data_IF_847912405206
#
_entry.id   IF_847912405206
#
_cell.length_a   1.000
_cell.length_b   1.000
_cell.length_c   1.000
_cell.angle_alpha   90.00
_cell.angle_beta   90.00
_cell.angle_gamma   90.00
#
_symmetry.space_group_name_H-M   'P 1'
#
loop_
_entity.id
_entity.type
_entity.pdbx_description
1 polymer ?
#
# COMPACT_ATOMS: atom_id res chain seq x y z
N UNK A 1 -8.21 -32.67 -18.11
CA UNK A 1 -9.50 -32.52 -18.68
C UNK A 1 -9.95 -31.12 -18.87
N UNK A 2 -10.54 -30.61 -20.17
CA UNK A 2 -10.77 -29.50 -20.63
C UNK A 2 -12.25 -29.40 -19.73
N UNK A 3 -12.58 -28.27 -18.83
CA UNK A 3 -13.93 -28.04 -18.61
C UNK A 3 -14.47 -27.01 -19.66
N UNK A 4 -15.58 -27.02 -20.22
CA UNK A 4 -16.50 -26.06 -21.10
C UNK A 4 -16.56 -24.83 -19.96
N UNK A 5 -16.31 -23.16 -20.57
CA UNK A 5 -16.63 -22.37 -19.69
C UNK A 5 -18.14 -21.74 -20.34
N UNK A 6 -19.00 -21.82 -18.99
CA UNK A 6 -20.14 -21.57 -19.11
C UNK A 6 -20.75 -20.49 -19.79
N UNK A 7 -19.51 -19.50 -20.34
CA UNK A 7 -19.89 -18.07 -20.65
C UNK A 7 -19.22 -18.34 -22.63
N UNK A 8 -19.08 -19.64 -22.79
CA UNK A 8 -18.56 -19.70 -24.61
C UNK A 8 -17.10 -19.23 -24.87
N UNK A 9 -15.90 -19.25 -23.60
CA UNK A 9 -14.87 -18.79 -23.77
C UNK A 9 -14.34 -20.29 -23.64
N UNK A 10 -13.34 -20.23 -24.58
CA UNK A 10 -12.01 -21.35 -24.23
C UNK A 10 -11.57 -21.82 -23.46
N UNK A 11 -11.44 -21.10 -22.35
CA UNK A 11 -10.37 -21.42 -21.22
C UNK A 11 -11.52 -20.83 -19.55
N UNK A 12 -11.54 -21.71 -18.92
CA UNK A 12 -12.49 -21.38 -17.52
C UNK A 12 -10.97 -20.46 -16.82
N UNK A 13 -10.94 -19.30 -16.25
CA UNK A 13 -9.91 -19.10 -15.20
C UNK A 13 -11.35 -19.24 -13.51
N UNK A 14 -10.55 -19.95 -13.02
CA UNK A 14 -10.69 -20.54 -11.48
C UNK A 14 -9.87 -20.02 -10.55
N UNK A 15 -10.52 -18.90 -9.41
CA UNK A 15 -10.01 -18.55 -8.46
C UNK A 15 -9.80 -19.80 -7.72
N UNK A 16 -8.22 -19.72 -6.99
CA UNK A 16 -7.34 -20.49 -6.47
C UNK A 16 -8.61 -20.76 -4.78
N UNK A 17 -9.26 -19.75 -4.43
CA UNK A 17 -9.51 -20.45 -3.26
C UNK A 17 -10.88 -21.55 -3.17
N UNK A 18 -11.42 -22.14 -4.66
CA UNK A 18 -12.41 -23.11 -5.31
C UNK A 18 -11.59 -23.92 -4.61
N UNK A 19 -9.90 -24.31 -5.74
CA UNK A 19 -9.42 -25.43 -5.86
C UNK A 19 -8.43 -25.86 -4.44
N UNK A 20 -8.10 -25.07 -3.86
CA UNK A 20 -6.94 -25.24 -3.38
C UNK A 20 -7.50 -25.95 -1.57
N UNK A 21 -7.18 -27.11 -1.80
CA UNK A 21 -7.27 -27.71 -0.60
C UNK A 21 -6.61 -27.49 0.74
N UNK A 22 -6.44 -26.82 0.91
CA UNK A 22 -5.96 -26.20 2.57
C UNK A 22 -7.03 -24.91 3.14
N UNK A 23 -8.01 -24.40 2.31
CA UNK A 23 -8.82 -23.69 2.70
C UNK A 23 -10.33 -24.13 2.81
N UNK A 24 -10.79 -23.89 3.94
CA UNK A 24 -12.37 -24.29 4.40
C UNK A 24 -13.21 -23.18 3.49
N UNK A 25 -13.77 -23.39 2.28
CA UNK A 25 -14.70 -22.48 1.64
C UNK A 25 -15.95 -23.06 1.17
N UNK A 26 -16.78 -22.20 0.80
CA UNK A 26 -18.11 -22.80 0.52
C UNK A 26 -18.28 -23.90 -0.41
N UNK A 27 -19.47 -24.87 -0.63
CA UNK A 27 -19.49 -25.84 -1.36
C UNK A 27 -19.07 -25.79 -2.82
N UNK A 28 -17.74 -26.15 -3.24
CA UNK A 28 -17.24 -26.73 -4.26
C UNK A 28 -18.42 -26.77 -5.68
N UNK A 29 -18.41 -26.47 -6.75
CA UNK A 29 -19.71 -26.68 -7.76
C UNK A 29 -19.16 -28.04 -7.50
N UNK A 30 -19.90 -29.33 -8.17
CA UNK A 30 -19.53 -30.88 -8.20
C UNK A 30 -18.56 -31.01 -9.15
N UNK A 31 -18.43 -30.12 -10.18
CA UNK A 31 -17.64 -30.37 -11.25
C UNK A 31 -16.00 -29.89 -10.93
N UNK A 32 -15.66 -29.38 -9.95
CA UNK A 32 -14.18 -28.96 -9.84
C UNK A 32 -13.82 -29.86 -8.14
N UNK A 33 -15.06 -30.12 -7.76
CA UNK A 33 -14.63 -31.33 -6.35
C UNK A 33 -14.02 -32.52 -6.33
N UNK A 34 -13.61 -33.32 -7.38
CA UNK A 34 -13.02 -34.51 -8.12
C UNK A 34 -11.24 -33.64 -8.20
N UNK A 35 -10.87 -32.47 -8.89
CA UNK A 35 -9.92 -31.81 -9.10
C UNK A 35 -9.20 -31.34 -7.90
N UNK A 36 -10.23 -30.99 -6.72
CA UNK A 36 -9.77 -30.55 -5.50
C UNK A 36 -9.04 -31.44 -4.74
N UNK A 37 -10.00 -32.88 -4.69
CA UNK A 37 -9.73 -34.38 -4.02
C UNK A 37 -8.32 -34.62 -4.48
N UNK A 38 -8.18 -34.32 -6.14
CA UNK A 38 -6.64 -35.16 -6.42
C UNK A 38 -5.66 -33.95 -5.87
N UNK A 39 -5.65 -32.60 -5.76
CA UNK A 39 -4.81 -32.04 -5.45
C UNK A 39 -4.75 -31.88 -4.13
N UNK A 40 -5.64 -32.30 -3.22
CA UNK A 40 -5.25 -32.62 -1.54
C UNK A 40 -4.65 -33.76 -1.82
N UNK A 41 -4.66 -35.49 -2.32
CA UNK A 41 -4.35 -35.92 -2.37
C UNK A 41 -2.60 -36.15 -2.61
N UNK A 42 -2.64 -35.61 -3.81
CA UNK A 42 -1.22 -35.13 -4.05
C UNK A 42 -0.34 -33.95 -3.21
N UNK A 43 -0.88 -33.04 -2.85
CA UNK A 43 0.12 -31.77 -2.02
C UNK A 43 0.22 -32.66 -0.50
N UNK A 44 -0.54 -33.48 0.29
CA UNK A 44 -0.58 -34.73 0.63
C UNK A 44 0.77 -35.80 0.64
N UNK A 45 0.65 -36.10 -0.03
CA UNK A 45 1.96 -37.07 -0.56
C UNK A 45 3.19 -36.35 -0.57
N UNK A 46 3.44 -35.29 -1.05
CA UNK A 46 4.49 -34.27 -1.26
C UNK A 46 4.58 -33.78 0.10
N UNK A 47 4.22 -33.50 1.35
CA UNK A 47 4.33 -33.23 2.64
C UNK A 47 5.11 -34.60 3.11
N UNK A 48 4.14 -35.41 3.30
CA UNK A 48 4.61 -37.12 3.35
C UNK A 48 6.32 -37.28 2.88
N UNK A 49 6.03 -36.94 1.78
CA UNK A 49 7.51 -37.20 1.23
C UNK A 49 8.73 -35.94 1.63
N UNK A 50 8.46 -35.08 2.61
CA UNK A 50 9.34 -34.11 3.08
C UNK A 50 9.74 -33.23 1.30
N UNK A 51 8.93 -33.08 0.62
CA UNK A 51 9.51 -32.75 -0.75
C UNK A 51 8.39 -31.25 -1.04
N UNK A 52 7.61 -31.01 0.10
CA UNK A 52 6.85 -30.06 -0.07
C UNK A 52 6.26 -29.26 1.75
N UNK A 53 6.79 -28.31 2.13
CA UNK A 53 6.85 -27.79 3.62
C UNK A 53 5.70 -26.93 3.38
N UNK A 54 4.48 -27.07 3.41
CA UNK A 54 3.31 -25.54 3.53
C UNK A 54 3.79 -24.50 4.63
N UNK A 55 3.76 -23.46 4.43
CA UNK A 55 3.76 -22.35 4.96
C UNK A 55 3.18 -22.77 6.43
N UNK A 56 3.17 -22.41 7.77
CA UNK A 56 2.25 -22.37 9.00
C UNK A 56 1.17 -20.96 8.92
N UNK A 57 0.06 -21.88 8.50
CA UNK A 57 -1.06 -21.37 8.72
C UNK A 57 -0.74 -19.99 10.07
N UNK A 58 -1.20 -18.52 9.32
CA UNK A 58 -1.13 -17.59 10.67
C UNK A 58 -2.10 -17.63 11.37
N UNK A 59 -1.62 -17.87 12.52
CA UNK A 59 -2.77 -18.00 13.82
C UNK A 59 -3.93 -17.23 13.51
N UNK A 60 -5.29 -18.06 13.54
CA UNK A 60 -6.21 -17.36 13.51
C UNK A 60 -6.18 -16.36 14.94
N UNK A 61 -5.94 -15.05 14.01
CA UNK A 61 -5.55 -13.94 14.82
C UNK A 61 -6.93 -13.01 15.30
N UNK A 62 -6.62 -12.59 16.84
CA UNK A 62 -8.42 -12.25 17.04
C UNK A 62 -8.72 -11.31 16.06
N UNK A 63 -10.23 -11.21 16.17
CA UNK A 63 -10.83 -10.09 15.21
C UNK A 63 -9.68 -8.87 15.04
N UNK A 64 -9.19 -8.09 13.62
CA UNK A 64 -8.64 -7.37 13.82
C UNK A 64 -8.96 -5.98 14.75
N UNK A 65 -8.83 -5.58 15.42
CA UNK A 65 -9.22 -4.08 15.99
C UNK A 65 -8.85 -3.24 14.63
N UNK A 66 -9.27 -2.39 14.30
CA UNK A 66 -9.25 -1.19 13.55
C UNK A 66 -8.03 -0.94 13.74
N UNK A 67 -6.65 -1.09 13.22
CA UNK A 67 -5.45 -0.84 13.12
C UNK A 67 -5.77 0.39 12.12
N UNK A 68 -5.36 1.58 11.75
CA UNK A 68 -5.75 2.69 11.30
C UNK A 68 -4.86 2.73 9.98
N UNK A 69 -5.82 1.65 9.16
CA UNK A 69 -4.85 1.67 7.73
C UNK A 69 -3.91 2.28 7.29
N UNK A 70 -2.71 2.51 7.71
CA UNK A 70 -1.54 3.60 7.30
C UNK A 70 -0.67 2.31 6.79
N UNK A 71 -0.25 2.55 5.05
CA UNK A 71 0.29 2.34 4.64
C UNK A 71 1.67 2.12 4.50
N UNK A 72 2.42 0.93 4.80
CA UNK A 72 4.19 1.47 5.17
C UNK A 72 4.70 1.55 4.20
N UNK A 73 4.20 1.67 2.71
CA UNK A 73 5.01 2.19 1.88
C UNK A 73 3.99 2.94 0.60
N UNK A 74 3.44 4.04 0.70
CA UNK A 74 2.60 4.45 0.45
C UNK A 74 2.83 4.86 -1.03
N UNK A 75 2.06 4.83 -2.29
CA UNK A 75 1.58 5.56 -3.87
C UNK A 75 1.66 6.79 -3.35
N UNK A 76 2.46 7.49 -3.55
CA UNK A 76 2.43 9.03 -3.78
C UNK A 76 2.47 9.51 -5.35
N UNK A 77 1.68 10.61 -5.64
CA UNK A 77 1.38 10.88 -7.26
C UNK A 77 2.21 12.56 -6.93
N UNK A 78 3.12 12.97 -7.78
CA UNK A 78 3.41 14.07 -8.50
C UNK A 78 4.06 14.18 -9.38
N UNK A 79 4.28 14.89 -9.75
CA UNK A 79 4.25 15.56 -11.22
C UNK A 79 3.72 14.52 -12.45
N UNK A 80 2.79 14.37 -11.75
CA UNK A 80 1.66 13.57 -12.69
C UNK A 80 2.83 11.45 -13.21
N UNK A 81 3.84 11.72 -12.01
CA UNK A 81 4.16 10.14 -11.68
C UNK A 81 4.03 9.79 -10.97
N UNK A 82 3.62 8.36 -11.21
CA UNK A 82 3.67 7.90 -9.36
C UNK A 82 4.87 7.04 -9.20
N UNK A 83 5.15 6.98 -7.67
CA UNK A 83 6.33 6.64 -6.69
C UNK A 83 5.48 6.05 -5.68
N UNK A 84 6.69 4.81 -5.47
CA UNK A 84 6.33 4.20 -4.23
C UNK A 84 7.33 4.64 -3.30
N UNK A 85 6.87 5.47 -2.14
CA UNK A 85 7.77 5.72 -1.30
C UNK A 85 8.49 4.40 -0.15
N UNK A 86 9.51 5.23 -0.09
CA UNK A 86 10.08 4.08 1.24
C UNK A 86 9.84 3.89 2.11
N UNK A 87 8.79 4.73 2.86
CA UNK A 87 8.13 4.81 4.09
C UNK A 87 6.82 5.75 4.30
N UNK A 88 5.88 5.80 5.45
CA UNK A 88 4.87 6.48 5.12
C UNK A 88 5.13 7.78 5.37
N UNK A 89 4.14 8.58 4.97
CA UNK A 89 4.19 10.06 4.50
C UNK A 89 4.62 10.75 5.20
N UNK A 90 3.84 11.04 6.51
CA UNK A 90 4.95 11.36 7.45
C UNK A 90 6.14 10.81 8.20
N UNK A 91 6.79 10.19 7.61
CA UNK A 91 7.58 9.92 8.16
C UNK A 91 9.60 10.24 7.32
N UNK A 92 8.91 10.56 5.75
CA UNK A 92 9.70 10.48 4.81
C UNK A 92 10.65 11.54 5.21
N UNK A 93 12.25 11.76 5.34
CA UNK A 93 13.17 12.45 6.01
C UNK A 93 13.53 13.33 4.66
N UNK A 94 14.13 14.62 5.21
CA UNK A 94 14.97 15.43 4.77
C UNK A 94 16.41 14.42 4.04
N UNK A 95 16.67 14.56 2.70
CA UNK A 95 18.14 13.83 2.57
C UNK A 95 19.34 14.80 2.46
N UNK A 96 18.24 16.46 2.70
CA UNK A 96 19.53 17.38 2.53
C UNK A 96 20.64 17.10 3.66
N UNK A 97 21.95 17.62 3.85
CA UNK A 97 23.27 17.80 4.51
C UNK A 97 22.83 18.93 5.50
N UNK A 98 22.72 18.81 6.98
CA UNK A 98 22.69 19.71 7.93
C UNK A 98 24.13 20.89 7.67
N UNK A 99 24.34 21.53 8.70
CA UNK A 99 25.81 22.44 9.24
C UNK A 99 26.25 21.31 9.85
N UNK A 100 26.39 20.28 10.56
CA UNK A 100 26.63 19.36 11.45
C UNK A 100 26.98 18.11 10.70
N UNK A 101 26.95 18.34 9.12
CA UNK A 101 27.64 17.08 7.88
C UNK A 101 26.69 16.20 8.42
N UNK A 102 25.43 15.74 8.89
CA UNK A 102 24.64 14.78 9.29
C UNK A 102 23.74 15.00 8.24
N UNK A 103 22.79 13.67 7.89
CA UNK A 103 21.11 13.79 6.97
C UNK A 103 20.82 14.65 8.36
N UNK A 104 19.56 15.67 7.63
CA UNK A 104 18.34 16.13 8.17
C UNK A 104 17.34 15.56 8.61
N UNK A 105 17.10 15.32 9.70
CA UNK A 105 15.87 14.35 10.50
C UNK A 105 14.34 14.90 10.21
N UNK A 106 14.60 16.00 9.98
CA UNK A 106 13.11 16.75 9.15
C UNK A 106 12.12 16.36 8.39
N UNK A 107 11.31 15.93 8.89
CA UNK A 107 9.87 15.30 7.56
C UNK A 107 9.78 16.35 6.63
N UNK A 108 9.60 15.81 5.45
CA UNK A 108 9.42 16.58 4.57
C UNK A 108 7.66 16.90 4.25
N UNK A 109 6.89 16.51 4.88
CA UNK A 109 5.90 16.78 5.99
C UNK A 109 5.90 17.66 7.17
N UNK A 110 5.71 18.81 6.97
CA UNK A 110 5.98 19.15 8.60
C UNK A 110 4.39 20.05 8.98
N UNK A 111 3.60 20.36 9.95
CA UNK A 111 2.35 20.74 10.31
C UNK A 111 1.69 22.15 9.23
N UNK A 112 3.15 22.94 9.20
CA UNK A 112 2.96 24.31 8.46
C UNK A 112 3.24 24.19 6.85
N UNK A 113 3.27 23.07 6.42
CA UNK A 113 3.63 22.71 4.81
C UNK A 113 2.75 22.60 4.45
N UNK A 114 2.06 22.95 2.56
CA UNK A 114 1.52 22.68 2.35
C UNK A 114 0.91 20.72 2.19
N UNK A 115 0.14 20.00 2.46
CA UNK A 115 0.07 18.61 2.19
C UNK A 115 -0.86 18.29 1.15
N UNK A 116 -0.66 17.01 0.93
CA UNK A 116 -1.16 16.07 0.01
C UNK A 116 -2.83 15.73 0.06
N UNK A 117 -3.54 14.97 -0.68
CA UNK A 117 -4.61 14.30 -0.42
C UNK A 117 -4.52 12.82 -0.55
N UNK A 118 -5.05 12.28 -0.02
CA UNK A 118 -5.41 10.76 0.16
C UNK A 118 -6.96 10.41 -1.18
N UNK A 119 -6.45 10.02 -2.40
CA UNK A 119 -7.46 10.07 -2.67
C UNK A 119 -7.42 8.16 -3.50
N UNK A 120 -8.65 7.89 -4.01
CA UNK A 120 -8.45 6.48 -4.45
C UNK A 120 -8.63 7.09 -5.96
N UNK A 121 -7.77 5.48 -7.21
CA UNK A 121 -7.23 6.01 -8.65
C UNK A 121 -7.37 4.39 -8.81
N UNK A 122 -7.77 4.60 -10.11
CA UNK A 122 -7.78 3.42 -10.78
C UNK A 122 -6.27 3.14 -10.76
N UNK A 123 -6.09 1.79 -10.40
CA UNK A 123 -4.93 0.80 -10.93
C UNK A 123 -4.95 0.53 -12.03
N UNK A 124 -4.77 1.90 -12.94
CA UNK A 124 -4.42 1.28 -14.63
C UNK A 124 -3.26 -0.26 -14.71
N UNK A 125 -3.44 -0.95 -15.68
CA UNK A 125 -2.35 -1.70 -15.76
C UNK A 125 -2.21 -0.96 -17.59
N UNK A 126 -0.93 -0.44 -18.13
CA UNK A 126 -0.67 -0.12 -19.40
C UNK A 126 -1.57 -1.05 -20.36
N UNK A 127 -2.22 -0.44 -21.40
CA UNK A 127 -2.88 -1.51 -22.07
C UNK A 127 -2.00 -2.47 -23.18
N UNK A 128 -2.98 -3.75 -22.67
CA UNK A 128 -1.94 -5.17 -22.99
C UNK A 128 -1.53 -5.58 -21.89
N UNK A 129 -2.00 -5.47 -20.86
CA UNK A 129 -1.31 -5.57 -19.78
C UNK A 129 -2.60 -6.98 -18.74
N UNK A 130 -2.20 -8.06 -18.02
CA UNK A 130 -3.05 -8.66 -17.22
C UNK A 130 -4.10 -8.17 -16.31
N UNK A 131 -4.70 -8.40 -15.83
CA UNK A 131 -6.02 -7.61 -15.17
C UNK A 131 -5.33 -7.60 -13.56
N UNK A 132 -5.74 -5.85 -13.44
CA UNK A 132 -4.91 -6.46 -11.94
C UNK A 132 -5.93 -6.61 -10.71
N UNK A 133 -5.15 -7.31 -9.68
CA UNK A 133 -6.06 -7.81 -8.32
C UNK A 133 -6.82 -6.77 -7.49
N UNK A 134 -6.68 -5.49 -8.25
CA UNK A 134 -7.27 -4.65 -7.43
C UNK A 134 -7.44 -3.27 -9.14
N UNK A 135 -8.96 -2.89 -8.59
CA UNK A 135 -9.66 -1.74 -9.74
C UNK A 135 -8.88 -0.28 -9.30
N UNK A 136 -8.80 -0.09 -7.87
CA UNK A 136 -8.74 1.04 -7.37
C UNK A 136 -7.27 0.71 -6.40
N UNK A 137 -6.96 1.81 -5.85
CA UNK A 137 -5.87 1.98 -5.27
C UNK A 137 -5.87 3.26 -4.93
N UNK A 138 -5.25 3.42 -3.45
CA UNK A 138 -4.83 4.62 -2.40
C UNK A 138 -3.64 5.42 -2.85
N UNK A 139 -3.68 6.74 -3.04
CA UNK A 139 -2.42 7.62 -3.79
C UNK A 139 -2.65 8.72 -2.98
N UNK A 140 -1.48 8.98 -2.42
CA UNK A 140 -1.08 10.41 -1.94
C UNK A 140 -0.88 11.54 -2.77
N UNK A 141 -2.21 11.95 -3.18
CA UNK A 141 -1.77 13.06 -4.33
C UNK A 141 -1.58 14.40 -3.87
N UNK A 142 -0.48 14.79 -4.48
CA UNK A 142 0.54 15.86 -4.53
C UNK A 142 0.37 17.00 -5.59
N UNK A 143 -0.63 16.55 -6.46
CA UNK A 143 -0.78 17.05 -8.04
C UNK A 143 -1.26 18.26 -7.87
N UNK A 144 -2.09 18.86 -6.69
CA UNK A 144 -2.56 19.81 -6.17
C UNK A 144 -1.92 20.92 -5.67
N UNK A 145 -0.46 20.48 -5.43
CA UNK A 145 0.21 21.62 -4.61
C UNK A 145 0.67 22.28 -5.77
N UNK A 146 0.96 23.58 -5.37
CA UNK A 146 2.21 24.08 -6.42
C UNK A 146 3.35 23.45 -6.78
N UNK A 147 3.71 23.85 -8.17
CA UNK A 147 4.57 23.33 -8.64
C UNK A 147 6.13 23.38 -7.91
N UNK A 148 6.38 24.59 -7.00
CA UNK A 148 7.58 24.55 -6.63
C UNK A 148 7.73 23.38 -5.69
N UNK A 149 6.31 23.10 -4.60
CA UNK A 149 6.44 22.03 -3.60
C UNK A 149 6.33 20.98 -4.15
N UNK A 150 6.15 20.40 -5.33
CA UNK A 150 6.11 19.02 -6.25
C UNK A 150 7.38 18.99 -6.55
N UNK A 151 8.13 19.99 -7.01
CA UNK A 151 9.88 19.56 -7.09
C UNK A 151 10.17 19.46 -5.43
N UNK A 152 10.07 20.08 -4.19
CA UNK A 152 10.22 20.00 -3.14
C UNK A 152 10.08 18.44 -2.41
N UNK A 153 9.06 17.91 -3.17
CA UNK A 153 8.94 16.19 -2.48
C UNK A 153 9.40 15.91 -3.39
N UNK A 154 9.66 16.21 -4.93
CA UNK A 154 10.65 14.89 -5.79
C UNK A 154 11.87 15.07 -5.54
N UNK A 155 12.31 15.99 -4.63
CA UNK A 155 13.85 15.99 -4.02
C UNK A 155 14.11 15.70 -2.98
N UNK A 156 12.74 15.43 -2.04
CA UNK A 156 12.73 14.69 -0.83
C UNK A 156 13.81 16.06 0.14
N UNK A 157 13.31 17.25 0.06
CA UNK A 157 13.88 18.21 0.83
C UNK A 157 12.77 19.23 1.69
N UNK A 158 12.87 19.29 2.90
CA UNK A 158 12.41 19.66 3.84
C UNK A 158 11.93 21.33 3.37
N UNK A 159 10.43 21.93 3.87
CA UNK A 159 10.69 23.30 3.86
C UNK A 159 12.01 24.28 3.51
N UNK A 160 13.00 24.16 5.05
CA UNK A 160 13.44 24.85 5.48
C UNK A 160 15.32 24.98 4.45
N UNK A 161 15.31 23.22 3.87
CA UNK A 161 16.11 23.72 3.25
C UNK A 161 15.67 23.17 1.65
N UNK A 162 14.48 23.63 2.02
CA UNK A 162 14.15 24.06 0.32
C UNK A 162 14.37 26.14 0.02
N UNK A 163 14.04 26.48 1.33
CA UNK A 163 14.11 27.74 1.44
C UNK A 163 15.91 28.63 1.11
N UNK A 164 16.55 27.69 1.52
CA UNK A 164 18.17 27.92 1.63
C UNK A 164 19.04 26.05 0.52
N UNK A 165 18.88 26.64 -0.63
CA UNK A 165 19.11 25.43 -1.58
C UNK A 165 20.47 25.23 -1.43
N UNK A 166 21.70 25.73 -0.23
CA UNK A 166 22.99 25.78 -0.57
C UNK A 166 23.48 24.08 0.06
N UNK A 167 22.96 23.41 0.77
CA UNK A 167 22.76 22.35 1.09
C UNK A 167 22.82 21.39 -0.11
N UNK A 168 24.20 20.55 0.42
CA UNK A 168 24.34 19.28 -0.31
C UNK A 168 23.45 18.52 -0.14
N UNK A 169 22.64 17.28 -1.04
CA UNK A 169 22.26 16.08 -0.14
C UNK A 169 23.40 15.03 0.59
N UNK A 170 22.75 14.25 1.00
CA UNK A 170 24.08 13.79 1.92
C UNK A 170 23.09 12.33 1.74
N UNK A 171 22.01 11.89 1.14
CA UNK A 171 21.06 10.61 0.73
C UNK A 171 20.71 10.54 -1.08
N UNK A 172 20.61 9.79 -1.13
CA UNK A 172 19.67 9.86 -2.84
C UNK A 172 18.26 10.05 -2.37
N UNK A 173 16.94 10.73 -3.01
CA UNK A 173 15.75 10.74 -3.03
C UNK A 173 15.35 9.08 -2.96
N UNK A 174 14.85 8.81 -1.95
CA UNK A 174 14.14 7.20 -1.87
C UNK A 174 12.28 7.16 -2.70
N UNK A 175 12.43 7.33 -3.57
CA UNK A 175 11.46 7.30 -4.83
C UNK A 175 11.58 6.09 -5.76
N UNK A 176 10.41 5.44 -5.49
CA UNK A 176 10.94 4.38 -6.59
C UNK A 176 9.91 4.27 -7.91
N UNK A 177 9.94 4.28 -9.15
CA UNK A 177 9.07 4.33 -10.06
C UNK A 177 7.89 3.21 -9.45
N UNK A 178 6.45 3.46 -9.53
CA UNK A 178 5.29 2.72 -9.18
C UNK A 178 5.10 2.08 -10.85
N UNK A 179 5.39 1.08 -10.28
CA UNK A 179 4.82 -0.04 -11.47
C UNK A 179 3.50 -1.28 -10.40
N UNK A 180 2.31 -1.44 -11.29
CA UNK A 180 1.44 -1.80 -10.75
C UNK A 180 1.14 -3.32 -10.50
N UNK A 181 1.76 -3.83 -11.31
CA UNK A 181 2.24 -5.60 -11.17
C UNK A 181 3.08 -5.78 -10.49
N UNK A 182 4.69 -5.46 -10.13
CA UNK A 182 5.79 -5.34 -9.26
C UNK A 182 5.17 -4.91 -7.88
N UNK A 183 4.51 -3.79 -7.39
CA UNK A 183 4.36 -3.54 -6.13
C UNK A 183 2.86 -3.78 -5.72
N UNK A 184 2.14 -4.82 -6.26
CA UNK A 184 0.94 -5.07 -5.79
C UNK A 184 0.54 -5.39 -4.50
N UNK A 185 1.61 -6.23 -3.80
CA UNK A 185 1.38 -5.76 -2.37
C UNK A 185 1.65 -4.69 -1.79
N UNK A 186 2.03 -3.14 -2.24
CA UNK A 186 1.97 -1.94 -1.63
C UNK A 186 0.22 -1.82 -2.43
N UNK A 187 -0.48 -2.12 -3.09
CA UNK A 187 -1.48 -1.34 -2.98
C UNK A 187 -2.44 -1.72 -2.01
N UNK A 188 -3.27 -0.76 -1.94
CA UNK A 188 -4.50 -0.36 -1.02
C UNK A 188 -5.24 0.30 -1.45
N UNK A 189 -6.71 -0.50 -1.33
CA UNK A 189 -7.67 -0.55 -1.88
C UNK A 189 -8.68 0.57 -1.03
N UNK A 190 -8.32 0.75 -0.14
CA UNK A 190 -9.21 1.55 1.07
C UNK A 190 -8.73 2.94 1.01
N UNK A 191 -9.19 3.82 1.53
CA UNK A 191 -7.96 5.16 2.42
C UNK A 191 -7.46 5.01 3.43
N UNK A 192 -6.35 5.44 3.51
CA UNK A 192 -6.36 5.63 4.94
C UNK A 192 -6.94 6.58 6.21
N UNK A 193 -7.65 5.93 7.27
CA UNK A 193 -8.41 6.04 8.25
C UNK A 193 -7.59 8.00 8.73
N UNK A 194 -8.11 8.92 8.80
CA UNK A 194 -7.97 9.75 9.11
C UNK A 194 -7.64 9.77 10.42
N UNK A 195 -6.38 9.87 11.16
CA UNK A 195 -6.32 9.76 13.01
C UNK A 195 -7.15 11.17 13.04
N UNK A 196 -8.82 11.16 13.80
CA UNK A 196 -8.54 12.57 14.38
C UNK A 196 -7.91 12.15 15.67
N UNK A 197 -7.02 13.65 15.46
CA UNK A 197 -6.36 13.51 16.98
C UNK A 197 -7.14 13.97 17.81
N UNK A 198 -7.48 13.40 18.91
CA UNK A 198 -8.37 13.96 20.27
C UNK A 198 -8.11 15.53 20.43
N UNK A 199 -8.70 15.90 19.72
CA UNK A 199 -9.24 17.41 20.22
C UNK A 199 -8.61 17.73 21.68
N UNK A 200 -7.74 18.26 22.02
CA UNK A 200 -7.45 18.84 23.76
C UNK A 200 -8.65 19.61 24.02
N UNK A 201 -10.26 18.81 24.85
CA UNK A 201 -10.79 19.34 25.75
C UNK A 201 -9.94 20.49 26.40
N UNK A 202 -10.34 21.54 25.70
CA UNK A 202 -9.87 22.93 26.49
C UNK A 202 -10.62 23.19 27.41
N UNK A 203 -10.05 22.87 28.68
CA UNK A 203 -10.89 23.43 30.34
C UNK A 203 -11.82 25.18 29.73
N UNK A 204 -13.25 24.50 29.79
CA UNK A 204 -13.68 25.64 29.94
C UNK A 204 -15.28 25.56 31.26
N UNK A 205 -14.77 25.38 31.93
CA UNK A 205 -15.95 25.69 33.30
C UNK A 205 -14.83 26.27 34.20
N UNK A 206 -15.02 27.68 34.25
CA UNK A 206 -16.40 28.53 34.16
C UNK A 206 -16.47 29.30 35.79
N UNK A 207 -15.41 30.13 35.68
CA UNK A 207 -15.73 30.98 36.83
C UNK A 207 -16.96 31.65 37.13
N UNK A 208 -18.16 31.67 37.76
CA UNK A 208 -19.04 32.08 38.12
C UNK A 208 -19.39 32.04 39.50
N UNK A 209 -18.93 33.81 40.22
CA UNK A 209 -19.37 34.20 41.69
C UNK A 209 -20.67 34.80 41.79
N UNK A 210 -21.20 34.84 42.37
CA UNK A 210 -20.70 35.78 43.59
C UNK A 210 -20.08 35.22 45.16
#
# INVERSE_FOLDING_TARGET
>A
MAHPAGDGSSWCRLPHALVCPARDTPPTPPELAQLRRVLAVNSRRLIDAGTFTPSPAPPDDPTPQPTVCRPARPIVQLLYVRYLAARPVEEIQCVAQTRRRHRCTSPLLTPDAPAGTWVLMPATATSGQLALPAEVMAVYDLSRLPYAEQLRWRAQRCPQHAATPTAADLAVADWDPFDPLRHHEHIRTRLPARTRRPGSASRARGAARP
#
